data_IF_875652072885
#
_entry.id   IF_875652072885
#
_cell.length_a   1.000
_cell.length_b   1.000
_cell.length_c   1.000
_cell.angle_alpha   90.00
_cell.angle_beta   90.00
_cell.angle_gamma   90.00
#
_symmetry.space_group_name_H-M   'P 1'
#
loop_
_entity.id
_entity.type
_entity.pdbx_description
1 polymer ?
#
# COMPACT_ATOMS: atom_id res chain seq x y z
N UNK A 1 8.68 -11.87 1.62
CA UNK A 1 8.56 -12.14 3.33
C UNK A 1 7.00 -12.59 3.07
N UNK A 2 6.53 -12.02 3.63
CA UNK A 2 4.45 -12.19 3.61
C UNK A 2 3.95 -12.92 2.61
N UNK A 3 4.37 -12.58 1.37
CA UNK A 3 3.85 -13.85 0.12
C UNK A 3 4.26 -15.10 0.24
N UNK A 4 5.44 -15.00 0.77
CA UNK A 4 6.27 -16.46 0.73
C UNK A 4 5.80 -16.87 2.11
N UNK A 5 5.34 -16.96 3.24
CA UNK A 5 4.84 -17.29 4.34
C UNK A 5 3.72 -17.99 3.81
N UNK A 6 2.61 -16.84 3.67
CA UNK A 6 1.06 -17.16 2.64
C UNK A 6 1.14 -18.60 1.89
N UNK A 7 1.51 -18.21 0.99
CA UNK A 7 2.25 -19.48 -0.37
C UNK A 7 2.74 -20.76 0.50
N UNK A 8 3.81 -21.14 1.37
CA UNK A 8 4.44 -21.97 1.75
C UNK A 8 3.13 -22.56 3.38
N UNK A 9 2.60 -21.97 3.83
CA UNK A 9 1.12 -22.56 4.76
C UNK A 9 -0.30 -22.71 4.18
N UNK A 10 -0.37 -22.27 2.41
CA UNK A 10 -1.33 -23.12 1.64
C UNK A 10 -0.95 -23.64 1.67
N UNK A 11 0.64 -24.24 0.53
CA UNK A 11 1.04 -25.44 0.48
C UNK A 11 0.99 -26.47 1.03
N UNK A 12 1.48 -26.22 2.38
CA UNK A 12 1.70 -27.19 3.28
C UNK A 12 0.71 -27.90 3.65
N UNK A 13 -0.90 -26.86 4.22
CA UNK A 13 -1.86 -27.63 4.30
C UNK A 13 -2.63 -28.44 3.14
N UNK A 14 -2.66 -28.05 1.58
CA UNK A 14 -3.32 -29.00 0.91
C UNK A 14 -2.22 -30.10 0.95
N UNK A 15 -0.81 -30.21 1.28
CA UNK A 15 -0.13 -31.32 1.45
C UNK A 15 -0.70 -32.19 2.52
N UNK A 16 -1.09 -31.69 3.29
CA UNK A 16 -1.52 -32.35 5.09
C UNK A 16 -2.60 -32.78 4.49
N UNK A 17 -3.34 -32.00 3.76
CA UNK A 17 -4.57 -32.97 3.39
C UNK A 17 -4.80 -33.86 2.56
N UNK A 18 -3.91 -33.60 1.56
CA UNK A 18 -4.24 -34.68 0.29
C UNK A 18 -3.44 -36.37 0.83
N UNK A 19 -2.61 -35.93 1.91
CA UNK A 19 -1.98 -37.18 2.26
C UNK A 19 -2.76 -38.15 3.04
N UNK A 20 -3.38 -37.25 4.10
CA UNK A 20 -4.73 -37.93 4.58
C UNK A 20 -5.66 -38.24 4.01
N UNK A 21 -6.23 -37.36 2.87
CA UNK A 21 -7.16 -38.09 2.54
C UNK A 21 -6.73 -38.71 1.02
N UNK A 22 -5.83 -39.52 0.89
CA UNK A 22 -5.09 -39.95 -0.76
C UNK A 22 -5.69 -40.95 -1.12
N UNK A 23 -6.82 -41.53 -0.26
CA UNK A 23 -7.53 -42.95 -1.29
C UNK A 23 -8.97 -42.14 -1.98
N UNK A 24 -9.09 -40.91 -1.92
CA UNK A 24 -10.45 -40.50 -2.90
C UNK A 24 -9.75 -39.81 -4.13
N UNK A 25 -9.88 -40.46 -5.29
CA UNK A 25 -9.64 -40.31 -6.60
C UNK A 25 -10.01 -38.91 -7.11
N UNK A 26 -10.48 -37.69 -6.00
CA UNK A 26 -10.83 -36.52 -6.76
C UNK A 26 -10.42 -35.51 -5.20
N UNK A 27 -10.12 -33.89 -5.91
CA UNK A 27 -9.75 -32.66 -5.25
C UNK A 27 -11.23 -32.67 -4.28
N UNK A 28 -11.85 -33.07 -3.76
CA UNK A 28 -12.87 -32.88 -2.91
C UNK A 28 -13.18 -33.78 -2.31
N UNK A 29 -13.36 -34.09 -0.77
CA UNK A 29 -13.53 -35.04 0.18
C UNK A 29 -14.68 -34.51 1.11
N UNK A 30 -15.64 -35.41 1.08
CA UNK A 30 -16.65 -35.19 2.75
C UNK A 30 -16.30 -36.13 3.59
N UNK A 31 -16.20 -34.60 4.67
CA UNK A 31 -16.08 -35.35 6.22
C UNK A 31 -17.11 -34.64 7.25
N UNK A 32 -17.64 -35.40 7.67
CA UNK A 32 -18.86 -35.14 8.84
C UNK A 32 -20.04 -34.44 7.69
N UNK A 33 -20.15 -35.36 6.64
CA UNK A 33 -21.38 -34.24 5.68
C UNK A 33 -20.71 -33.42 5.12
N UNK A 34 -19.59 -32.51 5.36
CA UNK A 34 -19.35 -31.32 4.49
C UNK A 34 -18.42 -31.42 3.68
N UNK A 35 -18.44 -30.94 2.48
CA UNK A 35 -17.79 -30.89 1.73
C UNK A 35 -16.09 -29.99 1.63
N UNK A 36 -15.21 -30.50 1.79
CA UNK A 36 -13.85 -29.76 1.69
C UNK A 36 -13.24 -29.81 0.26
N UNK A 37 -13.15 -28.24 -0.72
CA UNK A 37 -12.29 -28.41 -1.52
C UNK A 37 -10.82 -28.19 -1.78
N UNK A 38 -9.73 -29.29 -1.46
CA UNK A 38 -8.28 -28.76 -1.89
C UNK A 38 -8.13 -28.42 -2.95
N UNK A 39 -8.80 -28.09 -3.90
CA UNK A 39 -8.63 -27.45 -5.10
C UNK A 39 -8.23 -26.14 -4.70
N UNK A 40 -9.08 -25.61 -4.09
CA UNK A 40 -9.08 -23.99 -3.48
C UNK A 40 -7.58 -23.37 -3.05
N UNK A 41 -7.01 -24.33 -1.92
CA UNK A 41 -6.01 -24.44 -1.09
C UNK A 41 -4.59 -24.14 -2.58
N UNK A 42 -4.85 -25.33 -3.29
CA UNK A 42 -3.82 -25.47 -4.33
C UNK A 42 -3.82 -24.06 -5.69
N UNK A 43 -4.96 -23.82 -5.81
CA UNK A 43 -5.15 -22.63 -6.57
C UNK A 43 -5.31 -21.22 -6.27
N UNK A 44 -5.11 -21.74 -4.78
CA UNK A 44 -4.75 -20.13 -3.80
C UNK A 44 -3.21 -20.07 -3.73
N UNK A 45 -2.43 -20.83 -3.99
CA UNK A 45 -0.75 -21.25 -3.77
C UNK A 45 -0.19 -21.15 -5.19
N UNK A 46 -0.73 -21.66 -5.93
CA UNK A 46 -0.40 -21.15 -7.24
C UNK A 46 -0.80 -19.68 -7.44
N UNK A 47 -1.49 -18.72 -7.49
CA UNK A 47 -1.75 -17.57 -7.40
C UNK A 47 -0.83 -16.31 -6.63
N UNK A 48 -0.24 -16.91 -5.63
CA UNK A 48 0.65 -16.39 -4.23
C UNK A 48 1.87 -16.70 -4.87
N UNK A 49 2.13 -17.74 -5.81
CA UNK A 49 3.44 -17.96 -6.45
C UNK A 49 3.58 -17.02 -7.74
N UNK A 50 2.55 -17.01 -8.60
CA UNK A 50 2.32 -16.21 -9.24
C UNK A 50 2.69 -14.60 -9.23
N UNK A 51 2.12 -14.53 -8.37
CA UNK A 51 1.93 -12.85 -7.69
C UNK A 51 3.32 -12.39 -6.66
N UNK A 52 4.25 -13.44 -6.59
CA UNK A 52 5.52 -13.57 -5.85
C UNK A 52 6.40 -13.09 -7.49
N UNK A 53 6.54 -14.31 -8.64
CA UNK A 53 6.93 -13.79 -9.40
C UNK A 53 6.83 -12.47 -9.93
N UNK A 54 5.77 -12.12 -9.99
CA UNK A 54 5.88 -10.43 -10.43
C UNK A 54 6.42 -9.56 -9.06
N UNK A 55 6.13 -9.52 -8.38
CA UNK A 55 6.57 -8.50 -7.16
C UNK A 55 8.62 -8.90 -7.82
N UNK A 56 9.02 -10.12 -7.68
CA UNK A 56 10.23 -10.06 -8.19
C UNK A 56 10.80 -9.22 -9.50
N UNK A 57 9.85 -8.70 -10.26
CA UNK A 57 10.23 -7.94 -10.62
C UNK A 57 10.76 -6.82 -10.86
N UNK A 58 10.42 -6.23 -9.33
CA UNK A 58 10.81 -5.09 -8.80
C UNK A 58 12.52 -5.18 -8.88
N UNK A 59 13.52 -6.26 -9.17
CA UNK A 59 14.40 -5.68 -9.21
C UNK A 59 15.44 -5.14 -10.42
N UNK A 60 14.57 -5.62 -11.08
CA UNK A 60 14.99 -5.17 -12.87
C UNK A 60 14.32 -3.51 -12.47
N UNK A 61 15.67 -2.86 -13.52
CA UNK A 61 15.12 -1.06 -13.14
C UNK A 61 14.19 -0.92 -14.72
N UNK A 62 13.86 -2.24 -15.32
CA UNK A 62 12.54 -1.20 -16.70
C UNK A 62 11.74 -1.64 -15.57
N UNK A 63 11.11 -2.59 -14.69
CA UNK A 63 10.19 -2.77 -13.79
C UNK A 63 10.20 -1.66 -12.21
N UNK A 64 11.39 -1.84 -11.60
CA UNK A 64 11.07 -1.35 -10.64
C UNK A 64 10.55 -0.27 -10.09
N UNK A 65 11.08 0.70 -10.80
CA UNK A 65 10.57 2.57 -10.98
C UNK A 65 8.92 2.27 -10.68
N UNK A 66 8.15 1.63 -11.88
CA UNK A 66 6.54 0.91 -11.32
C UNK A 66 6.11 0.42 -9.84
N UNK A 67 7.19 -0.38 -9.94
CA UNK A 67 7.08 -0.80 -8.56
C UNK A 67 7.55 -0.46 -7.16
N UNK A 68 8.42 0.57 -7.16
CA UNK A 68 8.22 1.48 -6.38
C UNK A 68 7.61 2.45 -5.81
N UNK A 69 7.11 3.16 -6.94
CA UNK A 69 5.79 3.81 -7.35
C UNK A 69 4.61 3.06 -6.51
N UNK A 70 3.89 1.86 -7.11
CA UNK A 70 3.16 0.85 -6.68
C UNK A 70 3.12 0.64 -5.10
N UNK A 71 4.22 0.32 -4.52
CA UNK A 71 4.54 0.25 -3.58
C UNK A 71 4.33 1.24 -2.65
N UNK A 72 4.78 2.55 -2.93
CA UNK A 72 4.66 3.68 -2.66
C UNK A 72 3.19 4.17 -2.23
N UNK A 73 2.73 4.41 -2.92
CA UNK A 73 1.38 4.36 -3.35
C UNK A 73 0.59 3.67 -1.90
N UNK A 74 0.81 2.56 -2.45
CA UNK A 74 0.03 1.29 -1.44
C UNK A 74 0.04 1.77 -0.16
N UNK A 75 1.20 1.88 0.45
CA UNK A 75 1.26 2.71 1.81
C UNK A 75 0.55 3.45 2.33
N UNK A 76 0.46 4.23 1.35
CA UNK A 76 0.11 5.70 1.96
C UNK A 76 -1.71 5.60 1.56
N UNK A 77 -2.47 4.75 0.91
CA UNK A 77 -3.59 4.56 1.11
C UNK A 77 -4.23 3.57 1.59
N UNK A 78 -3.57 2.83 2.16
CA UNK A 78 -3.90 1.20 2.97
C UNK A 78 -4.80 2.20 3.96
N UNK A 79 -4.89 3.38 4.73
CA UNK A 79 -5.34 3.57 5.97
C UNK A 79 -6.63 3.76 5.36
N UNK A 80 -7.00 4.84 3.94
CA UNK A 80 -8.04 5.14 3.55
C UNK A 80 -8.66 3.69 3.31
N UNK A 81 -8.39 2.63 2.34
CA UNK A 81 -9.23 1.10 2.08
C UNK A 81 -9.73 1.00 3.59
N UNK A 82 -8.98 0.92 4.81
CA UNK A 82 -9.20 0.27 5.60
C UNK A 82 -10.85 1.31 6.40
N UNK A 83 -10.56 2.60 6.28
CA UNK A 83 -11.83 3.29 6.03
C UNK A 83 -12.99 3.13 5.41
N UNK A 84 -12.43 2.68 4.18
CA UNK A 84 -13.99 2.55 3.04
C UNK A 84 -14.20 0.90 3.49
N UNK A 85 -13.39 0.11 4.21
CA UNK A 85 -13.96 -1.30 4.51
C UNK A 85 -14.69 -0.96 5.49
N UNK A 86 -14.95 0.02 6.34
CA UNK A 86 -15.62 0.27 7.77
C UNK A 86 -16.74 0.43 7.71
N UNK A 87 -16.76 1.52 5.97
CA UNK A 87 -18.05 2.50 5.69
C UNK A 87 -19.16 1.10 5.09
N UNK A 88 -18.21 0.53 3.95
CA UNK A 88 -19.09 -1.17 3.58
C UNK A 88 -19.55 -1.83 4.11
N UNK A 89 -19.08 -2.10 5.85
CA UNK A 89 -19.26 -2.79 6.53
C UNK A 89 -20.76 -2.40 7.14
N UNK A 90 -20.86 -1.20 7.78
CA UNK A 90 -21.98 -0.55 7.84
C UNK A 90 -22.85 -0.27 7.36
N UNK A 91 -22.72 0.28 6.16
CA UNK A 91 -23.76 -0.15 5.37
C UNK A 91 -24.54 -0.92 5.24
N UNK A 92 -23.55 -2.20 4.66
CA UNK A 92 -23.92 -3.64 4.21
C UNK A 92 -24.51 -4.11 5.68
N UNK A 93 -24.22 -3.61 7.17
CA UNK A 93 -25.08 -4.27 7.57
C UNK A 93 -26.47 -3.63 8.23
N UNK A 94 -26.39 -1.95 8.25
CA UNK A 94 -27.99 -1.69 7.98
C UNK A 94 -28.75 -1.81 6.94
N UNK A 95 -28.45 -2.15 5.95
CA UNK A 95 -29.10 -2.84 4.41
C UNK A 95 -30.15 -4.15 5.18
N UNK A 96 -29.06 -4.79 5.54
CA UNK A 96 -29.59 -6.25 6.25
C UNK A 96 -30.48 -6.03 6.91
N UNK A 97 -30.11 -5.44 8.30
CA UNK A 97 -31.11 -4.99 9.25
C UNK A 97 -32.50 -4.14 8.41
N UNK A 98 -32.35 -3.97 7.59
CA UNK A 98 -33.48 -3.12 6.99
C UNK A 98 -34.52 -4.08 6.63
N UNK A 99 -33.43 -4.72 5.54
CA UNK A 99 -34.23 -5.92 5.08
C UNK A 99 -34.83 -6.91 5.30
N UNK A 100 -34.39 -7.28 6.42
CA UNK A 100 -34.96 -8.01 7.68
C UNK A 100 -36.12 -7.67 8.52
N UNK A 101 -36.30 -6.42 8.92
CA UNK A 101 -37.34 -6.19 9.40
C UNK A 101 -38.64 -5.82 8.68
N UNK A 102 -38.40 -5.78 7.24
CA UNK A 102 -39.56 -5.26 6.31
C UNK A 102 -39.65 -6.95 5.73
N UNK A 103 -39.24 -7.57 5.71
CA UNK A 103 -39.76 -9.33 5.22
C UNK A 103 -40.64 -9.80 6.18
N UNK A 104 -41.95 -9.93 6.33
CA UNK A 104 -42.50 -10.59 6.97
C UNK A 104 -42.34 -12.16 6.59
N UNK A 105 -42.88 -13.22 7.26
CA UNK A 105 -42.15 -14.54 7.21
C UNK A 105 -42.39 -15.21 5.80
N UNK A 106 -41.64 -16.00 5.50
CA UNK A 106 -41.84 -17.59 4.93
C UNK A 106 -41.56 -17.19 3.28
N UNK A 107 -40.51 -16.81 3.05
CA UNK A 107 -39.94 -16.97 1.68
C UNK A 107 -38.26 -17.19 1.79
N UNK A 108 -37.88 -18.28 1.86
CA UNK A 108 -36.38 -18.34 2.07
C UNK A 108 -35.30 -17.87 0.99
N UNK A 109 -35.70 -16.97 0.54
CA UNK A 109 -34.75 -16.28 -0.73
C UNK A 109 -34.37 -14.95 -0.03
N UNK A 110 -34.58 -14.74 0.90
CA UNK A 110 -33.49 -13.93 2.18
C UNK A 110 -31.95 -14.00 1.56
N UNK A 111 -31.47 -12.71 1.11
CA UNK A 111 -30.17 -12.68 1.05
C UNK A 111 -29.65 -13.10 2.48
N UNK A 112 -28.70 -13.29 2.23
CA UNK A 112 -27.78 -13.87 3.36
C UNK A 112 -27.14 -12.83 3.79
N UNK A 113 -26.30 -12.71 5.29
CA UNK A 113 -25.44 -11.62 5.63
C UNK A 113 -24.45 -11.44 4.75
N UNK A 114 -23.55 -12.49 4.19
CA UNK A 114 -22.57 -12.88 3.08
C UNK A 114 -23.13 -11.57 1.87
N UNK A 115 -24.03 -11.87 0.96
CA UNK A 115 -24.95 -11.07 0.53
C UNK A 115 -25.03 -9.68 0.38
N UNK A 116 -25.23 -9.28 1.71
CA UNK A 116 -25.35 -7.60 2.19
C UNK A 116 -24.68 -7.64 2.21
N UNK A 117 -23.15 -7.57 2.58
CA UNK A 117 -21.81 -7.48 2.57
C UNK A 117 -20.87 -7.15 1.54
N UNK A 118 -21.71 -7.94 0.35
CA UNK A 118 -21.16 -7.83 -1.08
C UNK A 118 -21.52 -6.95 -1.82
N UNK A 119 -23.18 -6.71 -1.42
CA UNK A 119 -23.84 -5.82 -2.23
C UNK A 119 -23.12 -4.24 -2.08
N UNK A 120 -22.57 -3.87 -1.51
CA UNK A 120 -21.86 -2.42 -1.59
C UNK A 120 -21.01 -2.69 -2.24
N UNK A 121 -19.83 -3.30 -2.86
CA UNK A 121 -19.09 -3.76 -3.31
C UNK A 121 -19.67 -3.56 -4.63
N UNK A 122 -20.53 -4.53 -5.09
CA UNK A 122 -21.39 -4.10 -6.40
C UNK A 122 -21.59 -2.82 -6.74
N UNK A 123 -22.00 -2.31 -6.14
CA UNK A 123 -22.30 -0.36 -6.29
C UNK A 123 -21.11 0.17 -6.57
N UNK A 124 -20.37 0.03 -5.64
CA UNK A 124 -18.94 0.31 -5.84
C UNK A 124 -18.36 0.23 -7.21
N UNK A 125 -18.79 -0.82 -7.73
CA UNK A 125 -17.88 -1.23 -8.75
C UNK A 125 -19.34 -1.12 -10.54
N UNK A 126 -20.15 -0.60 -9.81
CA UNK A 126 -21.00 -0.14 -10.83
C UNK A 126 -21.95 -1.12 -11.85
N UNK A 127 -21.89 -2.49 -10.81
CA UNK A 127 -22.73 -3.26 -11.37
C UNK A 127 -24.28 -3.73 -11.07
N UNK A 128 -25.07 -3.66 -12.44
CA UNK A 128 -26.62 -3.07 -12.45
C UNK A 128 -27.26 -3.92 -12.39
N UNK A 129 -26.88 -4.94 -11.53
CA UNK A 129 -27.58 -6.27 -11.33
C UNK A 129 -27.93 -5.79 -9.99
N UNK A 130 -27.70 -5.24 -9.38
CA UNK A 130 -27.97 -4.22 -7.40
C UNK A 130 -29.22 -3.37 -8.15
N UNK A 131 -29.42 -2.96 -8.76
CA UNK A 131 -30.21 -1.66 -9.22
C UNK A 131 -31.48 -2.36 -10.21
N UNK A 132 -31.55 -4.30 -10.29
CA UNK A 132 -32.56 -4.57 -11.08
C UNK A 132 -33.57 -4.13 -11.03
N UNK A 133 -34.52 -3.80 -12.52
CA UNK A 133 -36.07 -3.13 -12.53
C UNK A 133 -36.49 -4.08 -11.21
N UNK A 134 -36.37 -5.48 -11.35
CA UNK A 134 -37.10 -6.74 -10.11
C UNK A 134 -36.60 -6.30 -9.06
N UNK A 135 -35.97 -5.93 -8.30
CA UNK A 135 -35.40 -5.31 -6.43
C UNK A 135 -35.69 -4.14 -6.89
N UNK A 136 -36.02 -3.15 -7.13
CA UNK A 136 -36.24 -1.66 -7.78
C UNK A 136 -37.86 -1.87 -7.54
N UNK A 137 -38.71 -2.32 -8.25
CA UNK A 137 -40.34 -2.82 -8.41
C UNK A 137 -40.30 -3.45 -6.95
N UNK A 138 -39.76 -4.38 -6.63
CA UNK A 138 -39.99 -4.93 -5.36
C UNK A 138 -40.02 -4.02 -3.93
N UNK A 139 -39.01 -3.10 -4.05
CA UNK A 139 -38.35 -2.04 -2.69
C UNK A 139 -39.59 -0.97 -3.11
N UNK A 140 -39.99 -0.49 -4.08
CA UNK A 140 -40.89 0.73 -4.78
C UNK A 140 -42.36 -0.12 -4.20
N UNK A 141 -42.89 -1.03 -4.62
CA UNK A 141 -44.18 -1.84 -3.67
C UNK A 141 -43.69 -2.42 -2.49
N UNK A 142 -43.27 -1.71 -1.72
CA UNK A 142 -43.57 -2.25 -0.40
C UNK A 142 -43.39 -0.77 0.62
N UNK A 143 -43.41 0.67 -0.15
CA UNK A 143 -43.55 1.97 0.77
C UNK A 143 -42.27 1.76 1.74
N UNK A 144 -41.09 1.10 1.50
CA UNK A 144 -40.09 1.20 2.05
C UNK A 144 -39.00 2.54 1.89
N UNK A 145 -39.63 3.95 1.76
CA UNK A 145 -39.05 4.98 1.89
C UNK A 145 -37.51 5.00 2.31
N UNK A 146 -37.30 4.56 3.77
CA UNK A 146 -36.62 4.14 4.35
C UNK A 146 -35.07 3.75 3.32
N UNK A 147 -35.48 2.50 2.85
CA UNK A 147 -34.34 1.40 1.87
C UNK A 147 -34.09 2.41 0.98
N UNK A 148 -35.31 3.04 0.12
CA UNK A 148 -34.48 4.02 -1.19
C UNK A 148 -33.60 5.21 -0.64
N UNK A 149 -33.87 5.64 0.61
CA UNK A 149 -33.06 6.90 1.17
C UNK A 149 -31.18 6.01 1.36
N UNK A 150 -31.36 5.10 2.01
CA UNK A 150 -29.98 4.21 2.31
C UNK A 150 -29.37 3.92 0.58
N UNK A 151 -29.95 3.53 0.00
CA UNK A 151 -29.63 3.42 -1.12
C UNK A 151 -28.86 4.65 -1.97
N UNK A 152 -29.83 5.66 -1.95
CA UNK A 152 -29.32 6.99 -2.18
C UNK A 152 -27.75 7.17 -1.37
N UNK A 153 -28.10 7.07 0.23
CA UNK A 153 -26.82 7.71 0.73
C UNK A 153 -26.07 6.99 0.31
N UNK A 154 -25.85 5.32 0.20
CA UNK A 154 -24.39 4.38 -0.06
C UNK A 154 -24.15 4.80 -1.50
N UNK A 155 -24.66 4.85 -2.49
CA UNK A 155 -24.05 5.38 -3.55
C UNK A 155 -23.30 6.98 -3.75
N UNK A 156 -24.30 7.80 -3.37
CA UNK A 156 -23.63 9.42 -2.63
C UNK A 156 -21.85 8.71 -2.26
N UNK A 157 -22.01 8.60 -1.03
CA UNK A 157 -20.85 8.32 -0.31
C UNK A 157 -20.18 7.21 -0.70
N UNK A 158 -20.23 6.17 -1.23
CA UNK A 158 -18.92 4.91 -1.82
C UNK A 158 -18.69 5.31 -2.97
N UNK A 159 -20.01 5.71 -4.06
CA UNK A 159 -19.32 5.86 -5.25
C UNK A 159 -19.17 6.98 -5.83
N UNK A 160 -19.72 7.91 -5.15
CA UNK A 160 -19.39 9.55 -5.31
C UNK A 160 -18.16 10.15 -5.04
N UNK A 161 -18.35 10.10 -3.29
CA UNK A 161 -17.29 10.50 -2.38
C UNK A 161 -16.46 10.12 -2.21
N UNK A 162 -16.30 8.96 -1.85
CA UNK A 162 -14.78 7.53 -1.19
C UNK A 162 -14.29 7.51 -2.77
N UNK A 163 -14.87 6.87 -3.96
CA UNK A 163 -13.99 6.74 -5.27
C UNK A 163 -13.34 8.05 -5.54
N UNK A 164 -13.66 9.22 -5.82
CA UNK A 164 -13.23 10.64 -6.00
C UNK A 164 -12.23 10.79 -5.07
N UNK A 165 -12.83 10.90 -4.14
CA UNK A 165 -11.19 11.14 -2.66
C UNK A 165 -10.28 10.04 -3.19
N UNK A 166 -10.45 8.92 -2.93
CA UNK A 166 -9.47 8.05 -3.33
C UNK A 166 -8.70 8.08 -4.65
N UNK A 167 -9.43 8.48 -6.02
CA UNK A 167 -8.72 8.86 -7.47
C UNK A 167 -8.10 9.86 -6.95
N UNK A 168 -8.20 10.92 -6.06
CA UNK A 168 -7.62 12.31 -5.99
C UNK A 168 -6.67 11.87 -5.10
N UNK A 169 -6.37 11.28 -3.98
CA UNK A 169 -5.52 10.83 -3.00
C UNK A 169 -4.44 9.76 -3.74
N UNK A 170 -5.11 9.48 -4.93
CA UNK A 170 -3.72 8.81 -5.67
C UNK A 170 -3.46 9.52 -6.64
N UNK A 171 -4.00 10.07 -6.99
CA UNK A 171 -3.49 10.89 -8.19
C UNK A 171 -2.26 12.05 -7.64
N UNK A 172 -2.66 12.65 -6.06
CA UNK A 172 -1.69 13.86 -5.55
C UNK A 172 -0.39 12.88 -4.93
N UNK A 173 -0.54 11.12 -4.21
CA UNK A 173 0.61 10.50 -3.98
C UNK A 173 1.72 10.22 -5.32
N UNK A 174 1.04 9.77 -6.25
CA UNK A 174 1.80 9.52 -7.73
C UNK A 174 2.46 10.57 -8.01
N UNK A 175 2.13 12.05 -8.36
CA UNK A 175 2.80 13.11 -8.56
C UNK A 175 3.97 12.93 -7.82
N UNK A 176 4.14 13.03 -6.26
CA UNK A 176 5.23 13.42 -4.76
C UNK A 176 5.77 12.02 -5.68
N UNK A 177 5.33 11.09 -5.59
CA UNK A 177 6.98 9.93 -6.14
C UNK A 177 7.12 9.80 -7.51
N UNK A 178 6.64 10.60 -8.58
CA UNK A 178 7.19 10.98 -9.85
C UNK A 178 8.55 11.85 -9.92
N UNK A 179 9.20 11.79 -8.90
CA UNK A 179 10.12 13.16 -8.52
C UNK A 179 11.65 11.67 -8.35
N UNK A 180 12.58 12.01 -8.88
CA UNK A 180 13.37 11.06 -9.48
C UNK A 180 14.30 10.93 -7.93
N UNK A 181 14.57 11.61 -6.66
CA UNK A 181 14.51 11.91 -5.68
C UNK A 181 13.84 11.06 -4.50
N UNK A 182 12.52 10.65 -4.78
CA UNK A 182 11.56 9.97 -4.11
C UNK A 182 12.23 8.46 -4.80
N UNK A 183 12.41 8.12 -5.54
CA UNK A 183 12.49 6.58 -6.18
C UNK A 183 13.69 6.44 -5.93
N UNK A 184 14.95 7.34 -5.66
CA UNK A 184 16.36 7.24 -4.70
C UNK A 184 16.22 6.66 -3.44
N UNK A 185 15.47 7.61 -2.73
CA UNK A 185 15.20 7.41 -1.56
C UNK A 185 14.21 5.99 -1.15
N UNK A 186 13.68 5.62 -1.82
CA UNK A 186 12.93 4.03 -1.96
C UNK A 186 13.67 3.03 -2.02
N UNK A 187 14.66 3.20 -3.17
CA UNK A 187 15.59 2.12 -3.70
C UNK A 187 16.97 2.20 -2.50
N UNK A 188 17.01 2.65 -1.82
CA UNK A 188 17.63 3.50 -0.60
C UNK A 188 16.98 2.58 0.78
N UNK A 189 15.70 2.61 0.79
CA UNK A 189 15.42 1.98 2.09
C UNK A 189 15.22 0.48 1.61
N UNK A 190 14.93 0.09 0.33
CA UNK A 190 14.57 -1.43 -0.08
C UNK A 190 16.34 -1.90 0.01
N UNK A 191 17.37 -1.40 -0.33
CA UNK A 191 18.22 -1.74 0.01
C UNK A 191 18.85 -1.70 1.01
N UNK A 192 18.50 -1.20 2.26
CA UNK A 192 18.77 -1.23 3.78
C UNK A 192 17.78 -2.22 5.04
N UNK A 193 16.88 -2.73 3.76
CA UNK A 193 15.90 -3.71 4.60
C UNK A 193 16.48 -4.79 4.58
N UNK A 194 17.06 -4.92 3.05
CA UNK A 194 17.80 -6.13 2.11
C UNK A 194 18.88 -6.21 3.51
N UNK A 195 19.65 -5.56 3.78
CA UNK A 195 21.08 -5.55 3.98
C UNK A 195 21.12 -5.92 5.66
N UNK A 196 20.38 -5.55 6.36
CA UNK A 196 19.72 -5.84 7.50
C UNK A 196 18.72 -7.58 8.01
N UNK A 197 18.20 -7.34 7.05
CA UNK A 197 17.56 -8.89 6.97
C UNK A 197 17.78 -9.79 6.14
N UNK A 198 18.46 -9.88 5.06
CA UNK A 198 18.65 -11.22 4.21
C UNK A 198 20.31 -11.74 4.32
N UNK A 199 21.29 -10.34 4.16
CA UNK A 199 23.09 -10.32 4.36
C UNK A 199 23.49 -11.11 6.21
N UNK A 200 23.85 -12.17 5.31
CA UNK A 200 24.82 -12.52 6.80
C UNK A 200 25.89 -11.14 7.70
N UNK A 201 26.36 -11.50 8.51
CA UNK A 201 27.41 -10.53 9.34
C UNK A 201 28.97 -10.44 8.26
N UNK A 202 29.10 -11.45 8.10
CA UNK A 202 30.60 -11.40 6.77
C UNK A 202 30.55 -10.94 5.46
N UNK A 203 28.90 -10.83 4.94
CA UNK A 203 28.83 -10.32 3.69
C UNK A 203 28.99 -8.88 4.08
N UNK A 204 28.54 -8.42 5.07
CA UNK A 204 28.10 -7.18 5.28
C UNK A 204 29.76 -6.46 5.80
N UNK A 205 30.45 -7.22 6.12
CA UNK A 205 31.66 -6.14 6.19
C UNK A 205 32.57 -6.70 5.20
N UNK A 206 32.11 -7.35 3.74
CA UNK A 206 32.99 -7.08 2.43
C UNK A 206 33.09 -5.92 2.04
N UNK A 207 34.27 -5.35 1.60
CA UNK A 207 34.26 -4.12 0.93
C UNK A 207 33.84 -4.25 -0.37
N UNK A 208 34.13 -5.51 -1.43
CA UNK A 208 33.65 -5.72 -2.10
C UNK A 208 32.22 -5.29 -2.22
N UNK A 209 31.36 -5.52 -1.78
CA UNK A 209 29.62 -5.15 -1.24
C UNK A 209 29.49 -3.66 -1.17
N UNK A 210 30.37 -3.48 0.51
CA UNK A 210 30.10 -2.32 0.55
C UNK A 210 31.41 -1.67 0.92
N UNK A 211 32.10 -0.46 0.34
CA UNK A 211 32.93 0.59 0.05
C UNK A 211 33.23 1.05 1.29
N UNK A 212 34.04 1.24 1.79
CA UNK A 212 34.69 1.95 3.22
C UNK A 212 34.12 4.09 2.78
N UNK A 213 34.70 4.25 1.52
CA UNK A 213 34.34 5.30 1.01
C UNK A 213 33.11 5.74 -0.13
N UNK A 214 32.60 6.63 -0.16
CA UNK A 214 31.25 6.48 -1.50
C UNK A 214 31.28 8.10 -2.02
N UNK A 215 31.69 8.32 -2.88
CA UNK A 215 32.01 9.91 -3.61
C UNK A 215 30.95 10.22 -3.89
N UNK A 216 30.36 11.88 -3.71
CA UNK A 216 28.94 11.73 -4.06
C UNK A 216 29.53 13.42 -4.65
N UNK A 217 28.70 13.90 -5.46
CA UNK A 217 28.51 15.54 -5.89
C UNK A 217 27.08 16.03 -5.48
N UNK A 218 27.61 17.09 -5.19
CA UNK A 218 26.43 17.85 -4.52
C UNK A 218 26.45 19.26 -4.44
N UNK A 219 25.60 19.86 -4.77
CA UNK A 219 25.28 21.49 -4.98
C UNK A 219 26.21 22.02 -3.93
N UNK A 220 27.26 22.78 -3.76
CA UNK A 220 27.80 23.95 -2.89
C UNK A 220 26.56 24.12 -1.74
N UNK A 221 25.49 25.11 -2.15
CA UNK A 221 24.81 25.21 -1.71
C UNK A 221 23.74 25.09 -0.68
N UNK A 222 23.48 24.01 -0.91
CA UNK A 222 22.20 22.48 -0.49
C UNK A 222 23.46 21.92 0.75
N UNK A 223 24.31 21.85 0.55
CA UNK A 223 25.11 21.65 1.16
C UNK A 223 25.85 21.83 2.58
N UNK A 224 25.55 23.57 2.04
CA UNK A 224 25.56 24.30 3.67
C UNK A 224 24.48 24.26 4.40
N UNK A 225 23.09 24.30 3.61
CA UNK A 225 22.03 24.25 4.02
C UNK A 225 22.03 23.13 5.31
N UNK A 226 22.72 21.85 5.09
CA UNK A 226 22.44 20.91 5.59
C UNK A 226 23.33 20.62 6.59
N UNK A 227 24.64 21.56 6.43
CA UNK A 227 25.63 21.73 7.95
C UNK A 227 25.66 22.44 8.43
N UNK A 228 24.74 23.71 8.14
CA UNK A 228 24.40 24.49 9.26
C UNK A 228 23.04 23.73 9.98
N UNK A 229 22.25 22.64 9.50
CA UNK A 229 21.45 22.36 10.20
C UNK A 229 22.13 21.47 11.14
N UNK A 230 22.78 20.51 10.94
CA UNK A 230 23.69 19.81 11.79
C UNK A 230 23.99 20.51 13.36
N UNK A 231 24.66 21.65 12.45
CA UNK A 231 25.44 22.14 13.47
C UNK A 231 24.23 23.28 14.68
N UNK A 232 23.49 23.33 14.03
CA UNK A 232 22.73 23.91 15.08
C UNK A 232 21.32 22.80 15.83
N UNK A 233 21.41 21.54 15.76
CA UNK A 233 21.20 20.44 16.30
C UNK A 233 19.79 20.03 15.64
N UNK A 234 19.32 20.69 14.92
CA UNK A 234 17.71 20.60 14.47
C UNK A 234 18.42 19.40 13.27
N UNK A 235 19.18 18.09 13.25
CA UNK A 235 18.75 17.53 11.91
C UNK A 235 17.65 16.18 12.49
N UNK A 236 17.18 16.05 11.74
CA UNK A 236 15.93 14.77 11.61
C UNK A 236 16.26 13.33 11.87
N UNK A 237 17.50 13.39 11.84
CA UNK A 237 18.10 11.54 11.30
C UNK A 237 18.36 11.22 13.26
N UNK A 238 18.04 9.94 13.26
CA UNK A 238 18.38 9.03 14.02
C UNK A 238 20.11 9.19 14.52
N UNK A 239 20.67 9.45 13.89
CA UNK A 239 22.01 9.94 14.27
C UNK A 239 22.55 11.33 13.18
N UNK A 240 23.66 11.41 14.78
CA UNK A 240 24.12 13.26 14.02
C UNK A 240 25.18 12.25 13.10
N UNK A 241 25.19 13.12 12.42
CA UNK A 241 26.48 13.39 10.86
C UNK A 241 27.92 13.62 11.50
N UNK A 242 28.86 13.11 11.51
CA UNK A 242 30.13 13.79 11.73
C UNK A 242 30.71 14.48 10.57
N UNK A 243 30.96 15.70 10.63
CA UNK A 243 31.42 16.66 9.52
C UNK A 243 33.25 16.99 9.78
N UNK A 244 33.80 16.59 8.64
CA UNK A 244 35.31 17.28 9.19
C UNK A 244 35.41 18.65 8.85
N UNK A 245 36.48 18.58 9.87
CA UNK A 245 37.28 20.22 9.45
C UNK A 245 37.68 20.30 8.03
N UNK A 246 37.82 19.54 7.13
CA UNK A 246 38.63 19.54 5.65
C UNK A 246 37.32 20.18 4.74
N UNK A 247 35.99 19.43 5.41
CA UNK A 247 34.97 20.06 4.37
C UNK A 247 34.69 21.37 5.02
N UNK A 248 34.61 21.37 6.50
CA UNK A 248 34.08 22.72 6.10
C UNK A 248 34.73 23.87 5.86
N UNK A 249 36.03 23.68 5.84
CA UNK A 249 37.17 24.95 4.67
C UNK A 249 37.06 24.61 3.61
N UNK A 250 36.09 23.23 3.25
CA UNK A 250 36.21 23.22 1.40
C UNK A 250 34.74 24.13 1.20
N UNK A 251 33.94 24.21 2.04
CA UNK A 251 32.48 24.87 1.70
C UNK A 251 32.81 26.28 1.75
N UNK A 252 33.83 26.46 2.37
CA UNK A 252 33.90 28.29 3.19
C UNK A 252 33.43 28.75 4.15
N UNK A 253 32.62 27.26 5.01
CA UNK A 253 31.99 28.36 6.50
C UNK A 253 32.96 28.05 7.80
N UNK A 254 34.38 27.33 7.74
CA UNK A 254 35.22 27.98 8.57
C UNK A 254 35.08 29.41 9.07
N UNK A 255 35.03 30.50 8.55
CA UNK A 255 35.21 31.67 8.71
C UNK A 255 33.53 32.49 8.81
N UNK A 256 32.55 31.86 9.09
CA UNK A 256 31.85 32.60 9.37
C UNK A 256 30.95 32.66 10.56
N UNK A 257 31.76 31.56 11.60
CA UNK A 257 32.30 32.12 13.14
C UNK A 257 32.94 32.82 13.72
N UNK A 258 33.21 34.18 13.31
CA UNK A 258 33.57 35.32 13.41
C UNK A 258 33.35 36.24 13.57
N UNK A 259 32.37 37.01 12.84
CA UNK A 259 32.23 38.36 12.86
C UNK A 259 30.63 38.11 12.48
N UNK A 260 29.78 38.38 13.76
CA UNK A 260 28.49 39.76 13.70
C UNK A 260 27.47 39.83 12.67
N UNK A 261 25.75 39.69 12.79
CA UNK A 261 25.13 40.06 12.20
C UNK A 261 24.91 40.93 11.16
N UNK A 262 24.76 41.04 9.96
CA UNK A 262 23.75 41.80 9.23
C UNK A 262 23.53 41.02 8.20
N UNK A 263 22.09 41.10 7.09
CA UNK A 263 21.96 41.11 5.87
C UNK A 263 22.52 40.97 4.96
N UNK A 264 22.63 39.97 4.00
CA UNK A 264 22.85 40.22 2.42
C UNK A 264 21.54 38.86 1.76
N UNK A 265 20.41 38.98 1.37
CA UNK A 265 19.88 38.74 0.39
C UNK A 265 20.70 39.55 -0.53
N UNK A 266 21.25 38.67 -2.08
CA UNK A 266 21.45 39.09 -3.31
C UNK A 266 22.68 39.39 -3.24
N UNK A 267 23.30 39.09 -3.94
CA UNK A 267 24.53 39.45 -4.79
C UNK A 267 25.77 37.66 -4.81
N UNK A 268 25.58 36.89 -5.67
CA UNK A 268 26.33 36.68 -6.80
C UNK A 268 26.20 35.10 -7.95
N UNK A 269 25.36 35.87 -8.18
CA UNK A 269 24.82 34.74 -9.95
C UNK A 269 25.72 35.00 -11.28
N UNK A 270 27.30 35.55 -11.03
CA UNK A 270 27.78 36.29 -12.48
C UNK A 270 29.12 36.30 -12.39
N UNK A 271 29.88 34.92 -11.94
CA UNK A 271 31.52 35.30 -12.45
C UNK A 271 31.53 33.71 -12.40
N UNK A 272 31.15 32.56 -13.30
CA UNK A 272 31.64 31.55 -13.79
C UNK A 272 31.68 31.04 -15.47
N UNK A 273 31.68 32.38 -16.49
CA UNK A 273 31.88 32.46 -17.72
C UNK A 273 33.67 33.05 -17.72
N UNK A 274 34.48 32.74 -17.53
CA UNK A 274 36.10 33.03 -18.10
C UNK A 274 37.06 31.99 -17.25
#
# INVERSE_FOLDING_TARGET
MLVDLLATIFAMISAIWTIRYKNSGGWIYIINNEYHDLGAFITLTILLLELKILFNLHVYELFGIQFAIIFGVFREVLPFLFVLLIFVLVFGSSLHILSKLNTNSSNSNAWNLISFIVAPYYIVTGSSDIISPYITEKIITKDNIALIFILILISFFITIYMMNLFIGILSNKISDLHNKASFLNYKAMALSIIEKSYMLPNQRQRKDLFPEIIFFEAHIVELRKIVKQIQNNDWPGTYKPYISDTLLKAIRMSNENSNEDKNDDEYDEWNFYQ
#
